data_IF_421551273649
#
_entry.id   IF_421551273649
#
_cell.length_a   1.000
_cell.length_b   1.000
_cell.length_c   1.000
_cell.angle_alpha   90.00
_cell.angle_beta   90.00
_cell.angle_gamma   90.00
#
_symmetry.space_group_name_H-M   'P 1'
#
loop_
_entity.id
_entity.type
_entity.pdbx_description
1 polymer ?
#
# COMPACT_ATOMS: atom_id res chain seq x y z
N UNK A 1 16.55 10.75 -24.68
CA UNK A 1 15.79 12.04 -24.09
C UNK A 1 15.72 11.25 -22.95
N UNK A 2 16.67 11.73 -21.76
CA UNK A 2 16.51 10.82 -20.00
C UNK A 2 14.80 11.78 -19.87
N UNK A 3 13.87 10.91 -19.38
CA UNK A 3 12.32 11.43 -19.40
C UNK A 3 12.89 11.72 -17.72
N UNK A 4 12.60 13.17 -18.04
CA UNK A 4 12.51 13.40 -16.49
C UNK A 4 11.59 12.84 -15.34
N UNK A 5 11.77 12.66 -14.12
CA UNK A 5 11.14 12.04 -13.16
C UNK A 5 9.91 12.42 -13.33
N UNK A 6 9.12 11.36 -13.08
CA UNK A 6 7.60 11.65 -13.04
C UNK A 6 7.05 11.32 -11.41
N UNK A 7 6.92 12.52 -10.66
CA UNK A 7 5.88 12.09 -9.45
C UNK A 7 4.92 11.47 -9.66
N UNK A 8 4.03 10.68 -9.35
CA UNK A 8 3.21 10.01 -8.88
C UNK A 8 2.03 10.75 -8.64
N UNK A 9 0.92 11.20 -9.23
CA UNK A 9 -0.24 12.15 -8.60
C UNK A 9 -1.24 11.79 -7.63
N UNK A 10 -1.10 10.55 -7.02
CA UNK A 10 -1.36 10.73 -5.84
C UNK A 10 -0.04 10.55 -4.48
N UNK A 11 0.97 11.11 -5.07
CA UNK A 11 2.09 10.69 -3.82
C UNK A 11 1.91 12.64 -3.82
N UNK A 12 1.37 13.22 -2.81
CA UNK A 12 0.88 14.92 -3.26
C UNK A 12 1.68 16.17 -2.07
N UNK A 13 2.24 15.00 -1.08
CA UNK A 13 2.73 15.58 0.32
C UNK A 13 4.05 15.01 0.27
N UNK A 14 4.59 14.55 -0.88
CA UNK A 14 5.87 14.12 -0.99
C UNK A 14 6.56 14.10 -2.50
N UNK A 15 7.79 14.34 -2.87
CA UNK A 15 8.53 15.13 -4.10
C UNK A 15 9.08 13.66 -4.56
N UNK A 16 8.75 12.17 -4.28
CA UNK A 16 8.95 10.96 -4.75
C UNK A 16 8.55 10.38 -5.76
N UNK A 17 9.37 10.19 -6.48
CA UNK A 17 9.00 10.07 -7.99
C UNK A 17 8.45 8.64 -8.40
N UNK A 18 8.09 7.93 -9.66
CA UNK A 18 7.84 7.28 -10.01
C UNK A 18 9.28 5.64 -9.69
N UNK A 19 10.11 5.91 -10.09
CA UNK A 19 10.91 5.27 -10.00
C UNK A 19 11.61 5.20 -8.28
N UNK A 20 11.73 6.22 -7.34
CA UNK A 20 12.02 6.41 -6.21
C UNK A 20 10.81 5.69 -5.32
N UNK A 21 9.28 5.56 -5.79
CA UNK A 21 8.26 5.09 -5.32
C UNK A 21 8.01 3.38 -5.71
N UNK A 22 8.54 2.73 -6.76
CA UNK A 22 9.07 1.54 -6.68
C UNK A 22 10.35 0.98 -6.01
N UNK A 23 11.56 1.79 -5.66
CA UNK A 23 12.21 1.14 -4.65
C UNK A 23 11.63 1.31 -3.19
N UNK A 24 10.68 2.21 -3.06
CA UNK A 24 10.43 1.82 -1.48
C UNK A 24 9.18 0.75 -1.65
N UNK A 25 8.74 0.41 -2.60
CA UNK A 25 7.54 -0.74 -2.50
C UNK A 25 8.73 -2.02 -2.84
N UNK A 26 9.87 -2.50 -2.68
CA UNK A 26 10.81 -3.32 -3.02
C UNK A 26 11.92 -3.12 -1.52
N UNK A 27 11.64 -2.23 -1.19
CA UNK A 27 12.81 -1.65 0.39
C UNK A 27 12.70 -3.17 1.04
N UNK A 28 13.90 -3.70 1.77
CA UNK A 28 14.09 -4.46 2.91
C UNK A 28 13.11 -4.54 3.55
N UNK A 29 13.02 -3.49 4.46
CA UNK A 29 12.15 -3.00 5.52
C UNK A 29 10.43 -3.83 5.07
N UNK A 30 10.32 -4.39 5.99
CA UNK A 30 8.28 -4.53 5.66
C UNK A 30 7.58 -3.38 5.94
N UNK A 31 8.68 -2.64 6.69
CA UNK A 31 7.20 -1.05 7.62
C UNK A 31 8.03 -0.40 6.28
N UNK A 32 9.01 -0.04 6.03
CA UNK A 32 8.53 0.52 4.56
C UNK A 32 8.04 0.24 3.75
N UNK A 33 8.31 -1.44 3.08
CA UNK A 33 7.51 -1.52 2.16
C UNK A 33 5.61 -1.17 2.46
N UNK A 34 5.34 -1.92 3.81
CA UNK A 34 4.04 -1.51 4.40
C UNK A 34 3.59 -0.08 4.41
N UNK A 35 4.06 0.82 4.49
CA UNK A 35 3.54 2.37 4.64
C UNK A 35 3.33 2.59 3.22
N UNK A 36 4.42 2.57 1.78
CA UNK A 36 4.28 2.87 0.73
C UNK A 36 3.29 2.25 -0.09
N UNK A 37 3.07 1.01 0.29
CA UNK A 37 1.71 0.33 -0.05
C UNK A 37 0.36 0.83 0.61
N UNK A 38 0.25 0.79 1.61
CA UNK A 38 -0.93 2.05 2.14
C UNK A 38 -0.76 2.89 2.02
N UNK A 39 -0.39 3.99 1.74
CA UNK A 39 -0.15 5.14 0.67
C UNK A 39 -0.95 5.38 -0.81
N UNK A 40 -0.52 4.06 -1.47
CA UNK A 40 -0.41 3.53 -2.43
C UNK A 40 -2.59 3.28 -2.69
N UNK A 41 -2.69 2.31 -1.72
CA UNK A 41 -4.04 1.93 -1.06
C UNK A 41 -4.96 2.80 -1.33
N UNK A 42 -4.39 4.09 -0.32
CA UNK A 42 -5.34 5.38 0.21
C UNK A 42 -5.61 5.97 -1.18
N UNK A 43 -4.52 6.48 -1.66
CA UNK A 43 -4.56 7.91 -2.28
C UNK A 43 -4.45 7.37 -3.79
N UNK A 44 -4.15 6.32 -4.37
CA UNK A 44 -4.46 6.05 -5.44
C UNK A 44 -5.64 5.68 -6.30
N UNK A 45 -5.89 5.87 -7.24
CA UNK A 45 -7.79 5.51 -8.06
C UNK A 45 -7.34 4.10 -7.87
N UNK A 46 -8.24 3.25 -7.44
CA UNK A 46 -8.21 1.83 -7.36
C UNK A 46 -7.80 1.26 -8.86
N UNK A 47 -8.43 1.67 -9.90
CA UNK A 47 -7.80 0.83 -11.18
C UNK A 47 -5.85 1.32 -11.42
N UNK A 48 -5.68 2.00 -10.80
CA UNK A 48 -4.52 2.34 -11.06
C UNK A 48 -2.82 1.54 -9.85
N UNK A 49 -4.19 0.85 -8.31
CA UNK A 49 -2.66 0.11 -8.19
C UNK A 49 -2.20 -0.68 -8.70
N UNK A 50 -2.78 -1.22 -9.51
CA UNK A 50 -2.07 -2.59 -9.88
C UNK A 50 -1.16 -2.56 -10.77
N UNK A 51 -1.02 -1.32 -11.43
CA UNK A 51 0.18 -0.85 -12.22
C UNK A 51 1.65 -0.86 -11.28
N UNK A 52 1.61 -1.03 -9.86
CA UNK A 52 1.89 -0.80 -9.04
C UNK A 52 3.14 -2.19 -8.09
N UNK A 53 1.51 -2.68 -8.37
CA UNK A 53 1.93 -4.14 -7.34
C UNK A 53 0.37 -5.26 -7.66
N UNK A 54 0.55 -6.17 -7.39
CA UNK A 54 -0.17 -7.33 -7.34
C UNK A 54 -1.37 -7.39 -6.25
N UNK A 55 -2.62 -8.32 -6.39
CA UNK A 55 -3.49 -8.56 -5.52
C UNK A 55 -2.10 -9.31 -4.66
N UNK A 56 -1.50 -10.73 -4.85
CA UNK A 56 -0.60 -11.65 -3.68
C UNK A 56 0.15 -10.96 -3.21
N UNK A 57 0.82 -9.97 -3.39
CA UNK A 57 1.88 -8.74 -2.60
C UNK A 57 0.84 -8.34 -1.92
N UNK A 58 0.03 -7.54 -2.12
CA UNK A 58 -0.79 -6.85 -1.22
C UNK A 58 -1.33 -7.48 0.16
N UNK A 59 -1.86 -9.01 -0.35
CA UNK A 59 -2.17 -10.29 0.52
C UNK A 59 -1.20 -10.16 1.55
N UNK A 60 0.71 -10.42 1.15
CA UNK A 60 1.33 -10.97 1.90
C UNK A 60 1.91 -9.92 2.78
N UNK A 61 1.94 -8.80 2.43
CA UNK A 61 2.31 -7.42 2.49
C UNK A 61 0.92 -6.71 4.15
N UNK A 62 0.08 -7.47 3.71
CA UNK A 62 -1.24 -7.30 4.67
C UNK A 62 -0.96 -6.72 5.94
N UNK A 63 -0.16 -7.85 6.76
CA UNK A 63 0.22 -7.15 8.71
C UNK A 63 0.88 -6.03 8.75
N UNK A 64 1.75 -5.58 7.84
CA UNK A 64 2.71 -4.85 7.70
C UNK A 64 1.85 -3.12 7.20
N UNK A 65 1.11 -3.65 6.44
CA UNK A 65 0.06 -2.53 5.81
C UNK A 65 -1.58 -2.06 6.10
N UNK A 66 -2.02 -2.65 6.81
CA UNK A 66 -2.84 -2.89 7.36
C UNK A 66 -3.60 -2.10 8.19
N UNK A 67 -2.41 -1.44 9.33
CA UNK A 67 -2.31 -0.12 10.14
C UNK A 67 -2.03 1.44 9.40
N UNK A 68 -1.87 1.61 8.12
CA UNK A 68 -1.96 2.86 6.93
C UNK A 68 -3.09 2.87 6.56
N UNK A 69 -4.03 2.31 6.62
CA UNK A 69 -5.66 2.27 5.75
C UNK A 69 -6.47 2.62 6.59
N UNK A 70 -5.98 3.39 7.56
CA UNK A 70 -7.82 3.88 7.93
C UNK A 70 -8.74 3.41 7.50
N UNK A 71 -9.50 4.42 7.19
CA UNK A 71 -10.94 4.18 6.56
C UNK A 71 -11.12 3.55 5.28
N UNK A 72 -10.32 3.20 4.78
CA UNK A 72 -10.12 2.49 2.96
C UNK A 72 -10.11 1.00 3.22
N UNK A 73 -9.30 0.05 4.41
CA UNK A 73 -8.79 -1.10 5.06
C UNK A 73 -10.36 -1.73 4.82
N UNK A 74 -11.67 -1.70 4.88
CA UNK A 74 -12.65 -2.55 4.70
C UNK A 74 -13.15 -2.60 3.06
N UNK A 75 -12.79 -1.72 2.33
CA UNK A 75 -13.28 -1.98 1.22
C UNK A 75 -11.78 -2.44 0.77
N UNK A 76 -10.34 -2.23 1.08
CA UNK A 76 -9.71 -3.38 0.67
C UNK A 76 -9.57 -4.95 1.08
N UNK A 77 -9.52 -5.14 2.56
CA UNK A 77 -9.86 -6.12 2.55
C UNK A 77 -10.79 -6.97 2.07
N UNK A 78 -12.31 -6.46 1.44
CA UNK A 78 -13.11 -6.89 0.79
C UNK A 78 -12.84 -7.33 -0.61
N UNK A 79 -12.36 -6.49 -1.32
CA UNK A 79 -11.79 -6.81 -2.92
C UNK A 79 -10.26 -7.46 -2.97
N UNK A 80 -10.02 -7.56 -1.62
CA UNK A 80 -8.85 -8.60 -1.29
C UNK A 80 -8.92 -10.04 -1.21
N UNK A 81 -9.90 -10.09 -0.57
CA UNK A 81 -10.76 -11.37 0.38
C UNK A 81 -9.98 -12.12 1.71
N UNK A 82 -9.43 -10.84 1.96
CA UNK A 82 -8.83 -10.48 3.50
C UNK A 82 -9.70 -11.70 4.23
N UNK A 83 -9.09 -12.28 5.34
CA UNK A 83 -10.08 -13.35 6.34
C UNK A 83 -10.59 -12.40 7.44
N UNK A 84 -11.55 -12.02 7.77
CA UNK A 84 -12.52 -10.93 8.91
C UNK A 84 -11.72 -11.11 10.30
N UNK A 85 -10.86 -12.16 10.18
CA UNK A 85 -9.87 -12.08 12.02
C UNK A 85 -8.59 -11.63 11.68
N UNK A 86 -8.31 -11.69 10.40
CA UNK A 86 -6.82 -10.62 10.17
C UNK A 86 -7.08 -9.30 9.20
N UNK A 87 -8.27 -8.74 9.28
CA UNK A 87 -8.57 -7.01 8.70
C UNK A 87 -8.68 -6.45 9.95
N UNK A 88 -8.87 -6.84 11.20
CA UNK A 88 -8.37 -5.63 12.54
C UNK A 88 -7.13 -5.07 12.67
N UNK A 89 -7.04 -3.69 12.56
CA UNK A 89 -5.83 -2.88 13.25
C UNK A 89 -6.68 -2.18 14.35
N UNK A 90 -5.63 -1.86 15.70
CA UNK A 90 -4.89 -3.03 15.83
C UNK A 90 -5.30 -4.39 15.95
N UNK A 91 -4.25 -5.13 16.41
CA UNK A 91 -4.75 -6.43 16.39
C UNK A 91 -5.35 -7.08 17.88
N UNK A 92 -6.75 -7.59 17.65
CA UNK A 92 -7.11 -7.74 19.26
C UNK A 92 -6.14 -8.29 20.17
N UNK A 93 -6.42 -7.80 20.76
CA UNK A 93 -4.88 -8.68 22.00
C UNK A 93 -6.13 -9.23 22.59
N UNK A 94 -7.17 -9.99 21.96
CA UNK A 94 -7.49 -11.50 23.21
C UNK A 94 -6.29 -11.51 24.09
N UNK A 95 -6.86 -11.80 25.55
CA UNK A 95 -5.52 -12.18 26.60
C UNK A 95 -6.72 -13.85 26.40
#
# INVERSE_FOLDING_TARGET
>A
MSRSPVRPYFLWWTDLTEAGFAQRLGDPDPGVRGYWLGALLREAHTADVWRFTTPSTVRAEWPHLVRHLGRSRAMWAWLLRIDPGDQAWPPSTAA
#
